data_IF_897507984341
#
_entry.id   IF_897507984341
#
_cell.length_a   1.000
_cell.length_b   1.000
_cell.length_c   1.000
_cell.angle_alpha   90.00
_cell.angle_beta   90.00
_cell.angle_gamma   90.00
#
_symmetry.space_group_name_H-M   'P 1'
#
loop_
_entity.id
_entity.type
_entity.pdbx_description
1 polymer ?
#
# COMPACT_ATOMS: atom_id res chain seq x y z
N UNK A 1 1.43 -60.32 -20.00
CA UNK A 1 2.11 -60.29 -21.07
C UNK A 1 1.53 -59.04 -22.00
N UNK A 2 2.01 -57.69 -21.99
CA UNK A 2 2.21 -57.19 -23.37
C UNK A 2 2.97 -56.22 -23.61
N UNK A 3 3.56 -56.89 -24.83
CA UNK A 3 5.21 -56.49 -25.46
C UNK A 3 5.00 -54.81 -25.71
N UNK A 4 5.92 -53.93 -25.52
CA UNK A 4 7.24 -54.06 -25.92
C UNK A 4 7.17 -52.91 -26.83
N UNK A 5 8.39 -51.85 -26.89
CA UNK A 5 8.38 -51.03 -27.80
C UNK A 5 9.29 -49.67 -26.97
N UNK A 6 10.73 -49.80 -26.65
CA UNK A 6 11.64 -49.00 -26.56
C UNK A 6 11.97 -47.97 -27.42
N UNK A 7 12.23 -46.85 -27.41
CA UNK A 7 13.13 -45.98 -28.50
C UNK A 7 13.46 -45.31 -27.65
N UNK A 8 14.70 -44.61 -27.34
CA UNK A 8 15.36 -43.05 -27.01
C UNK A 8 16.32 -42.77 -28.46
N UNK A 9 15.96 -42.24 -28.49
CA UNK A 9 17.13 -41.31 -29.49
C UNK A 9 17.25 -40.10 -28.91
N UNK A 10 18.92 -40.04 -28.67
CA UNK A 10 19.95 -38.96 -28.17
C UNK A 10 20.18 -37.97 -29.35
N UNK A 11 20.97 -36.71 -29.14
CA UNK A 11 21.87 -35.91 -28.96
C UNK A 11 21.54 -34.75 -28.18
N UNK A 12 22.36 -34.59 -27.27
CA UNK A 12 23.86 -33.78 -27.72
C UNK A 12 24.19 -32.59 -28.13
N UNK A 13 24.34 -31.67 -27.06
CA UNK A 13 24.68 -30.85 -27.07
C UNK A 13 26.40 -30.74 -27.38
N UNK A 14 27.56 -29.22 -28.00
CA UNK A 14 27.33 -27.84 -27.10
C UNK A 14 27.57 -26.88 -28.24
N UNK A 15 28.48 -25.65 -27.97
CA UNK A 15 28.50 -24.61 -28.82
C UNK A 15 28.21 -23.14 -28.86
N UNK A 16 28.61 -22.56 -27.75
CA UNK A 16 29.26 -21.45 -27.76
C UNK A 16 29.81 -20.28 -28.69
N UNK A 17 29.97 -19.13 -28.58
CA UNK A 17 30.59 -18.36 -29.29
C UNK A 17 30.55 -17.22 -28.26
N UNK A 18 31.37 -16.50 -27.82
CA UNK A 18 31.45 -14.81 -27.39
C UNK A 18 31.88 -14.03 -28.67
N UNK A 19 31.03 -13.11 -28.44
CA UNK A 19 31.42 -11.80 -29.78
C UNK A 19 31.66 -11.36 -28.81
N UNK A 20 33.26 -11.32 -28.36
CA UNK A 20 34.25 -10.50 -28.39
C UNK A 20 35.01 -9.63 -29.59
N UNK A 21 35.01 -8.54 -30.42
CA UNK A 21 36.44 -7.48 -30.51
C UNK A 21 35.86 -6.14 -30.70
N UNK A 22 36.67 -5.69 -30.83
CA UNK A 22 37.13 -4.33 -31.20
C UNK A 22 36.24 -2.91 -30.55
N UNK A 23 36.97 -1.96 -29.32
CA UNK A 23 38.55 -1.76 -30.15
C UNK A 23 37.92 -0.21 -30.98
N UNK A 24 37.90 1.05 -29.94
CA UNK A 24 38.40 2.41 -30.32
C UNK A 24 38.98 3.22 -29.20
N UNK A 25 40.17 3.46 -29.11
CA UNK A 25 40.39 4.91 -28.66
C UNK A 25 40.28 5.84 -29.70
N UNK A 26 40.37 6.85 -28.89
CA UNK A 26 40.29 8.18 -29.12
C UNK A 26 39.76 9.25 -28.29
N UNK A 27 41.20 10.05 -28.54
CA UNK A 27 41.44 11.61 -28.11
C UNK A 27 40.72 12.20 -26.67
N UNK A 28 41.52 12.37 -26.03
CA UNK A 28 42.16 13.52 -25.04
C UNK A 28 41.03 15.24 -25.16
N UNK A 29 40.65 15.10 -24.63
CA UNK A 29 39.91 16.91 -24.60
C UNK A 29 40.52 17.46 -22.86
N UNK A 30 41.56 18.20 -22.14
CA UNK A 30 41.48 18.58 -21.12
C UNK A 30 40.67 20.28 -21.43
N UNK A 31 39.19 20.56 -21.47
CA UNK A 31 38.73 21.61 -20.95
C UNK A 31 37.83 21.91 -19.94
N UNK A 32 38.14 21.24 -18.59
CA UNK A 32 37.52 21.96 -17.48
C UNK A 32 37.10 23.20 -17.38
N UNK A 33 36.05 23.55 -17.35
CA UNK A 33 35.56 25.12 -17.10
C UNK A 33 36.02 25.44 -15.36
N UNK A 34 36.32 26.64 -15.26
CA UNK A 34 36.68 27.04 -14.23
C UNK A 34 35.77 26.72 -12.69
N UNK A 35 36.23 26.32 -11.77
CA UNK A 35 35.46 25.91 -10.71
C UNK A 35 33.96 27.25 -10.87
N UNK A 36 33.20 26.92 -10.44
CA UNK A 36 32.25 28.36 -9.91
C UNK A 36 32.91 28.90 -8.99
N UNK A 37 33.12 30.04 -8.71
CA UNK A 37 33.57 30.84 -7.59
C UNK A 37 32.33 30.63 -6.38
N UNK A 38 32.43 29.79 -5.19
CA UNK A 38 31.56 29.97 -4.41
C UNK A 38 31.37 31.44 -3.34
N UNK A 39 30.59 32.23 -4.07
CA UNK A 39 30.42 33.28 -3.34
C UNK A 39 29.87 32.65 -1.77
N UNK A 40 30.62 33.37 -1.08
CA UNK A 40 30.68 33.09 0.62
C UNK A 40 29.36 34.59 0.85
N UNK A 41 28.03 34.33 0.36
CA UNK A 41 26.73 34.68 1.08
C UNK A 41 26.66 34.25 2.33
N UNK A 42 27.07 35.04 3.66
CA UNK A 42 26.47 34.51 4.74
C UNK A 42 25.24 34.74 4.94
N UNK A 43 23.90 33.82 5.54
CA UNK A 43 22.40 34.35 5.77
C UNK A 43 23.08 35.01 7.03
N UNK A 44 22.29 36.17 6.78
CA UNK A 44 21.89 37.11 8.22
C UNK A 44 21.00 36.14 9.04
N UNK A 45 21.74 36.45 10.19
CA UNK A 45 20.72 35.85 11.27
C UNK A 45 19.54 36.33 11.50
N UNK A 46 18.50 35.92 11.38
CA UNK A 46 16.93 36.72 11.44
C UNK A 46 16.55 35.52 12.45
N UNK A 47 16.80 36.32 13.87
CA UNK A 47 16.11 35.87 15.13
C UNK A 47 14.71 35.00 14.82
N UNK A 48 14.72 34.01 15.54
CA UNK A 48 13.33 33.60 15.19
C UNK A 48 12.77 34.35 16.33
N UNK A 49 11.43 35.19 15.98
CA UNK A 49 10.67 35.92 16.63
C UNK A 49 9.94 34.72 17.94
N UNK A 50 10.09 34.35 19.08
CA UNK A 50 9.15 34.15 20.21
C UNK A 50 7.81 34.48 20.37
N UNK A 51 7.35 33.75 19.47
CA UNK A 51 5.46 33.88 20.14
C UNK A 51 4.88 32.53 19.15
N UNK A 52 5.32 31.62 19.98
CA UNK A 52 4.89 30.64 19.50
C UNK A 52 3.92 30.29 20.62
N UNK A 53 2.61 30.79 21.45
CA UNK A 53 1.85 30.25 22.51
C UNK A 53 1.47 28.85 22.31
N UNK A 54 2.28 28.14 23.40
CA UNK A 54 2.02 26.58 23.48
C UNK A 54 0.24 26.90 23.89
N UNK A 55 -0.21 26.54 22.51
CA UNK A 55 -1.89 25.73 22.79
C UNK A 55 -1.53 24.35 23.07
N UNK A 56 -1.18 24.01 24.20
CA UNK A 56 -1.03 22.99 24.89
C UNK A 56 -2.37 22.35 25.28
N UNK A 57 -3.66 22.10 23.98
CA UNK A 57 -4.33 22.00 24.79
C UNK A 57 -4.74 20.54 25.62
N UNK A 58 -5.04 21.05 26.55
CA UNK A 58 -5.65 19.77 27.98
C UNK A 58 -5.92 18.54 26.80
N UNK A 59 -4.97 17.40 26.98
CA UNK A 59 -5.54 16.32 26.68
C UNK A 59 -5.39 15.19 27.90
N UNK A 60 -5.96 15.75 29.21
CA UNK A 60 -6.28 15.22 30.11
C UNK A 60 -8.02 14.83 29.99
N UNK A 61 -8.24 13.93 30.03
CA UNK A 61 -9.26 12.37 30.36
C UNK A 61 -10.09 12.06 29.32
N UNK A 62 -9.07 11.67 27.67
CA UNK A 62 -9.25 10.82 26.84
C UNK A 62 -8.91 9.49 27.54
N UNK A 63 -10.46 8.73 27.96
CA UNK A 63 -9.98 7.54 28.78
C UNK A 63 -9.36 6.26 27.77
N UNK A 64 -8.29 5.71 27.53
CA UNK A 64 -7.85 4.96 27.05
C UNK A 64 -8.88 4.17 26.00
N UNK A 65 -9.53 4.14 25.07
CA UNK A 65 -10.41 3.06 24.54
C UNK A 65 -9.92 1.74 24.34
N UNK A 66 -10.44 0.99 24.96
CA UNK A 66 -10.25 -0.28 25.20
C UNK A 66 -9.71 -0.54 23.54
N UNK A 67 -8.70 -1.33 23.56
CA UNK A 67 -7.93 -1.64 22.21
C UNK A 67 -8.84 -2.88 21.90
N UNK A 68 -9.54 -3.00 20.93
CA UNK A 68 -10.59 -4.12 20.68
C UNK A 68 -9.53 -5.33 19.96
N UNK A 69 -9.44 -6.40 20.72
CA UNK A 69 -8.85 -7.22 20.44
C UNK A 69 -8.78 -7.12 18.79
N UNK A 70 -7.85 -7.84 17.92
CA UNK A 70 -7.80 -7.65 16.32
C UNK A 70 -8.41 -9.10 16.50
N UNK A 71 -9.56 -9.21 15.74
CA UNK A 71 -10.33 -10.67 14.64
C UNK A 71 -9.18 -11.48 14.65
N UNK A 72 -8.85 -13.04 14.22
CA UNK A 72 -8.15 -13.57 13.92
C UNK A 72 -9.20 -14.12 12.29
N UNK A 73 -8.11 -14.19 11.25
CA UNK A 73 -8.06 -14.20 9.85
C UNK A 73 -8.32 -15.44 9.64
N UNK A 74 -9.78 -15.90 8.42
CA UNK A 74 -9.97 -17.29 7.92
C UNK A 74 -9.00 -18.35 7.69
N UNK A 75 -7.98 -17.30 6.72
CA UNK A 75 -6.58 -17.94 6.52
C UNK A 75 -6.36 -18.53 7.39
N UNK A 76 -5.85 -17.92 8.73
CA UNK A 76 -4.83 -18.30 9.91
C UNK A 76 -5.70 -19.30 10.47
N UNK A 77 -7.15 -19.21 10.52
CA UNK A 77 -7.92 -20.58 11.61
C UNK A 77 -7.42 -21.66 10.70
N UNK A 78 -7.87 -21.73 9.09
CA UNK A 78 -7.68 -23.20 8.26
C UNK A 78 -6.08 -23.05 8.01
N UNK A 79 -4.95 -22.71 8.52
CA UNK A 79 -4.03 -22.88 8.58
C UNK A 79 -3.44 -22.66 6.62
N UNK A 80 -4.42 -21.60 5.84
CA UNK A 80 -4.11 -21.92 4.57
C UNK A 80 -2.49 -20.94 3.95
N UNK A 81 -1.52 -21.49 3.53
CA UNK A 81 -0.17 -20.79 3.48
C UNK A 81 -0.42 -19.77 2.24
N UNK A 82 -1.39 -20.27 1.25
CA UNK A 82 -0.87 -19.67 -0.25
C UNK A 82 -2.63 -19.93 -0.83
N UNK A 83 -3.24 -18.65 -1.45
CA UNK A 83 -4.26 -18.49 -2.23
C UNK A 83 -4.36 -18.15 -3.20
N UNK A 84 -5.32 -18.93 -3.92
CA UNK A 84 -4.81 -18.85 -5.71
C UNK A 84 -6.04 -17.95 -5.86
N UNK A 85 -5.71 -17.39 -7.21
CA UNK A 85 -7.04 -16.42 -8.07
C UNK A 85 -8.60 -17.50 -7.99
N UNK A 86 -8.04 -19.28 -8.36
CA UNK A 86 -9.19 -19.72 -8.53
C UNK A 86 -10.03 -20.03 -7.69
N UNK A 87 -9.65 -19.74 -6.25
CA UNK A 87 -10.72 -19.93 -4.89
C UNK A 87 -11.51 -18.85 -4.58
N UNK A 88 -12.64 -18.65 -5.50
CA UNK A 88 -13.67 -17.79 -5.82
C UNK A 88 -14.37 -17.89 -4.35
N UNK A 89 -14.79 -18.86 -3.91
CA UNK A 89 -15.44 -19.06 -2.63
C UNK A 89 -15.03 -18.70 -1.18
N UNK A 90 -13.18 -18.68 -1.36
CA UNK A 90 -12.31 -18.02 -0.13
C UNK A 90 -12.33 -16.41 -0.66
N UNK A 91 -12.13 -15.68 -2.35
CA UNK A 91 -11.99 -14.90 -2.28
C UNK A 91 -13.27 -14.17 -2.38
N UNK A 92 -14.25 -14.53 -2.34
CA UNK A 92 -15.57 -13.93 -1.76
C UNK A 92 -16.16 -13.05 -0.32
N UNK A 93 -15.10 -14.15 0.68
CA UNK A 93 -15.52 -13.90 1.84
C UNK A 93 -14.27 -12.32 2.17
N UNK A 94 -13.57 -12.20 1.31
CA UNK A 94 -12.27 -10.63 1.59
C UNK A 94 -13.25 -9.99 0.31
N UNK A 95 -14.42 -9.68 0.11
CA UNK A 95 -15.15 -8.96 -1.27
C UNK A 95 -16.52 -8.50 -0.45
N UNK A 96 -16.36 -7.15 -0.78
CA UNK A 96 -18.22 -6.93 -0.58
C UNK A 96 -18.86 -7.02 -1.54
N UNK A 97 -19.90 -6.99 -0.54
CA UNK A 97 -21.22 -7.23 -2.56
C UNK A 97 -21.15 -6.36 -3.58
N UNK A 98 -20.79 -4.57 -3.17
CA UNK A 98 -20.23 -4.16 -4.11
C UNK A 98 -19.08 -4.52 -4.82
N UNK A 99 -18.47 -5.73 -4.76
CA UNK A 99 -17.35 -6.09 -5.41
C UNK A 99 -16.05 -5.48 -4.47
N UNK A 100 -16.25 -4.09 -3.97
CA UNK A 100 -14.64 -3.62 -3.41
C UNK A 100 -13.80 -4.87 -2.18
N UNK A 101 -12.72 -4.64 -2.00
CA UNK A 101 -11.60 -5.81 -1.14
C UNK A 101 -12.35 -5.19 0.00
N UNK A 102 -12.14 -5.57 1.31
CA UNK A 102 -12.53 -5.49 2.70
C UNK A 102 -10.98 -5.37 2.94
N UNK A 103 -11.08 -4.56 3.62
CA UNK A 103 -9.48 -3.97 4.45
C UNK A 103 -9.54 -4.88 5.96
N UNK A 104 -7.91 -4.59 5.96
CA UNK A 104 -7.23 -5.99 7.39
C UNK A 104 -8.68 -5.58 8.70
N UNK A 105 -8.84 -4.55 9.13
CA UNK A 105 -10.05 -4.16 10.48
C UNK A 105 -11.32 -4.99 10.29
N UNK A 106 -11.76 -5.68 9.17
CA UNK A 106 -12.84 -6.30 9.03
C UNK A 106 -12.71 -7.82 9.32
N UNK A 107 -11.76 -7.77 8.49
CA UNK A 107 -11.37 -9.54 7.76
C UNK A 107 -10.19 -10.06 9.00
N UNK A 108 -8.99 -9.50 10.15
CA UNK A 108 -8.14 -9.93 10.83
C UNK A 108 -7.10 -9.94 9.98
N UNK A 109 -6.98 -9.60 8.71
CA UNK A 109 -5.50 -10.99 8.20
C UNK A 109 -4.74 -9.90 8.40
N UNK A 110 -3.52 -10.38 8.36
CA UNK A 110 -2.14 -9.87 8.61
C UNK A 110 -1.38 -9.34 7.58
N UNK A 111 -0.65 -8.40 6.96
CA UNK A 111 -0.43 -7.82 6.27
C UNK A 111 0.20 -8.42 5.47
N UNK A 112 0.80 -9.48 4.88
CA UNK A 112 1.91 -10.65 4.61
C UNK A 112 0.10 -11.13 4.01
N UNK A 113 -1.06 -11.82 4.40
CA UNK A 113 -1.71 -12.55 4.22
C UNK A 113 -2.50 -11.43 2.99
N UNK A 114 -2.96 -10.46 3.53
CA UNK A 114 -3.77 -9.19 2.53
C UNK A 114 -3.61 -8.78 1.27
N UNK A 115 -1.64 -8.58 1.05
CA UNK A 115 -1.43 -8.42 0.19
C UNK A 115 -1.20 -9.85 -1.12
N UNK A 116 -1.34 -10.80 -0.53
CA UNK A 116 -1.46 -12.08 -1.41
C UNK A 116 -3.02 -12.21 -1.73
N UNK A 117 -4.18 -11.95 -0.54
CA UNK A 117 -5.24 -11.97 -1.60
C UNK A 117 -5.77 -10.75 -2.18
N UNK A 118 -5.31 -9.39 -1.95
CA UNK A 118 -5.28 -8.85 -3.05
C UNK A 118 -4.97 -8.65 -4.66
N UNK A 119 -3.80 -9.85 -4.70
CA UNK A 119 -3.02 -10.13 -5.67
C UNK A 119 -4.42 -10.96 -6.46
N UNK A 120 -4.68 -11.71 -5.37
CA UNK A 120 -5.48 -13.05 -6.24
C UNK A 120 -7.00 -12.06 -6.53
N UNK A 121 -7.43 -11.73 -5.77
CA UNK A 121 -8.68 -10.92 -6.25
C UNK A 121 -8.36 -9.97 -7.50
N UNK A 122 -7.01 -9.31 -8.26
CA UNK A 122 -6.63 -8.75 -8.91
C UNK A 122 -6.65 -9.39 -10.09
N UNK A 123 -6.14 -10.36 -10.00
CA UNK A 123 -5.90 -11.87 -11.06
C UNK A 123 -7.44 -11.90 -11.65
N UNK A 124 -8.01 -12.46 -10.41
CA UNK A 124 -9.54 -13.36 -10.61
C UNK A 124 -10.54 -12.19 -11.48
N UNK A 125 -10.43 -11.00 -11.16
CA UNK A 125 -10.95 -9.91 -12.11
C UNK A 125 -10.77 -10.10 -13.33
N UNK A 126 -9.05 -9.75 -13.61
CA UNK A 126 -8.77 -10.01 -14.60
C UNK A 126 -9.43 -10.95 -15.68
N UNK A 127 -9.62 -12.26 -14.71
CA UNK A 127 -10.04 -13.41 -15.11
C UNK A 127 -11.55 -13.80 -15.62
N UNK A 128 -12.52 -12.67 -15.20
CA UNK A 128 -13.60 -12.30 -15.28
C UNK A 128 -14.32 -13.25 -13.93
N UNK A 129 -13.98 -13.30 -13.06
CA UNK A 129 -14.20 -14.46 -11.99
C UNK A 129 -14.97 -13.80 -10.85
N UNK A 130 -14.59 -12.61 -10.57
CA UNK A 130 -15.44 -11.43 -9.81
C UNK A 130 -15.62 -10.41 -10.33
N UNK A 131 -16.56 -9.43 -9.84
CA UNK A 131 -17.22 -8.86 -10.84
C UNK A 131 -15.90 -7.68 -9.98
N UNK A 132 -15.83 -6.60 -10.65
CA UNK A 132 -15.52 -5.09 -10.65
C UNK A 132 -15.76 -4.03 -10.00
N UNK A 133 -17.47 -3.72 -10.15
CA UNK A 133 -19.02 -3.35 -9.65
C UNK A 133 -19.51 -4.24 -9.77
N UNK A 134 -20.13 -4.42 -8.34
CA UNK A 134 -21.74 -5.03 -8.85
C UNK A 134 -22.49 -3.63 -8.82
N UNK A 135 -23.39 -3.68 -9.62
CA UNK A 135 -24.66 -3.56 -9.97
C UNK A 135 -25.56 -3.07 -8.09
N UNK A 136 -25.56 -1.98 -7.68
CA UNK A 136 -25.92 -1.77 -6.32
C UNK A 136 -27.39 -2.50 -6.06
N UNK A 137 -27.56 -3.47 -5.77
CA UNK A 137 -28.89 -4.50 -5.16
C UNK A 137 -29.50 -3.76 -4.30
N UNK A 138 -28.75 -2.84 -3.49
CA UNK A 138 -29.80 -2.07 -1.84
C UNK A 138 -29.22 -0.59 -1.69
N UNK A 139 -28.95 -0.01 -2.70
CA UNK A 139 -28.42 1.59 -2.37
C UNK A 139 -29.75 2.38 -1.24
N UNK A 140 -30.21 1.66 -0.58
CA UNK A 140 -31.52 2.27 0.32
C UNK A 140 -30.69 2.86 1.30
N UNK A 141 -30.41 4.52 1.56
CA UNK A 141 -30.67 5.82 2.37
C UNK A 141 -29.98 5.10 3.24
N UNK A 142 -28.81 6.28 3.66
CA UNK A 142 -28.33 6.43 5.39
C UNK A 142 -27.25 7.60 5.28
N UNK A 143 -27.41 8.93 4.81
CA UNK A 143 -26.47 9.70 5.02
C UNK A 143 -26.24 10.12 6.83
N UNK A 144 -24.90 9.79 7.19
CA UNK A 144 -24.70 10.30 8.73
C UNK A 144 -24.05 11.70 9.05
N UNK A 145 -24.99 12.42 8.51
CA UNK A 145 -24.51 13.73 8.31
C UNK A 145 -23.69 14.05 9.95
N UNK A 146 -22.72 14.29 10.00
CA UNK A 146 -22.18 14.40 11.23
C UNK A 146 -22.20 15.94 11.51
N UNK A 147 -23.68 16.39 12.38
CA UNK A 147 -23.85 18.09 12.62
C UNK A 147 -22.58 18.08 13.06
N UNK A 148 -21.69 18.93 12.70
CA UNK A 148 -20.86 19.82 13.61
C UNK A 148 -21.53 20.73 13.96
N UNK A 149 -22.17 20.77 15.59
CA UNK A 149 -22.47 21.55 16.46
C UNK A 149 -22.23 23.25 16.11
N UNK A 150 -23.10 24.16 16.28
CA UNK A 150 -22.26 25.28 15.26
C UNK A 150 -21.55 26.08 16.64
N UNK A 151 -20.68 26.45 16.38
CA UNK A 151 -19.07 27.39 16.86
C UNK A 151 -19.89 28.17 17.80
N UNK A 152 -19.76 28.43 18.71
CA UNK A 152 -20.72 29.27 19.69
C UNK A 152 -19.75 30.31 20.29
N UNK A 153 -19.22 31.63 19.85
CA UNK A 153 -18.43 32.59 20.05
C UNK A 153 -18.97 33.71 21.14
N UNK A 154 -19.16 33.04 22.40
CA UNK A 154 -20.06 34.60 23.13
C UNK A 154 -19.96 34.24 24.64
N UNK A 155 -18.94 33.58 25.20
CA UNK A 155 -18.34 34.03 26.96
C UNK A 155 -17.19 34.35 27.03
N UNK A 156 -16.97 35.85 26.62
CA UNK A 156 -16.07 36.78 27.11
C UNK A 156 -16.36 37.10 28.41
N UNK A 157 -16.06 36.39 29.62
CA UNK A 157 -15.59 36.79 30.91
C UNK A 157 -15.00 37.41 31.24
N UNK A 158 -14.81 38.66 31.95
CA UNK A 158 -14.71 39.84 32.91
C UNK A 158 -13.47 40.67 31.63
N UNK A 159 -14.18 42.10 32.12
CA UNK A 159 -13.22 43.38 32.65
C UNK A 159 -14.02 44.53 32.61
N UNK A 160 -14.41 45.44 33.58
CA UNK A 160 -13.77 45.27 34.82
C UNK A 160 -14.23 46.29 35.64
N UNK A 161 -13.78 46.77 36.70
CA UNK A 161 -13.65 47.72 38.20
C UNK A 161 -15.86 47.65 38.80
#
# INVERSE_FOLDING_TARGET
MNEGAAEPEAAATPESEPTSDAGAQTAAAPDAPPARERHQGAPARRSPSSDKEDDRRDTSQGRPRPRRRRKVSFLSQNKIREVDYKDIAVLKRFTNDEGKILGRRHTGTTAKEQRMIARAIRRAREMALLPFVALDSSSGGGGRGRSRGPYDPGHDRSHGD
#
